data_IF_427415336628
#
_entry.id   IF_427415336628
#
_cell.length_a   1.000
_cell.length_b   1.000
_cell.length_c   1.000
_cell.angle_alpha   90.00
_cell.angle_beta   90.00
_cell.angle_gamma   90.00
#
_symmetry.space_group_name_H-M   'P 1'
#
loop_
_entity.id
_entity.type
_entity.pdbx_description
1 polymer ?
#
# COMPACT_ATOMS: atom_id res chain seq x y z
N UNK A 1 -1.04 -17.39 -7.24
CA UNK A 1 -2.30 -17.08 -7.80
C UNK A 1 -2.30 -16.78 -9.03
N UNK A 2 -2.36 -17.12 -10.37
CA UNK A 2 -3.10 -16.85 -11.39
C UNK A 2 -4.09 -15.99 -11.79
N UNK A 3 -3.74 -14.35 -11.33
CA UNK A 3 -4.89 -13.60 -12.21
C UNK A 3 -5.18 -13.69 -13.48
N UNK A 4 -6.45 -13.27 -13.41
CA UNK A 4 -7.01 -12.75 -15.05
C UNK A 4 -7.02 -11.03 -14.74
N UNK A 5 -5.84 -11.23 -16.44
CA UNK A 5 -5.31 -9.51 -16.53
C UNK A 5 -5.91 -8.59 -17.66
N UNK A 6 -5.76 -7.38 -18.12
CA UNK A 6 -6.30 -6.31 -18.67
C UNK A 6 -6.34 -7.13 -20.25
N UNK A 7 -5.48 -7.65 -20.69
CA UNK A 7 -5.17 -8.89 -21.95
C UNK A 7 -6.01 -9.72 -22.45
N UNK A 8 -6.64 -10.21 -20.96
CA UNK A 8 -7.50 -11.32 -21.35
C UNK A 8 -9.05 -10.69 -21.53
N UNK A 9 -9.18 -9.18 -21.29
CA UNK A 9 -10.71 -8.88 -20.75
C UNK A 9 -11.02 -8.38 -22.40
N UNK A 10 -12.30 -8.63 -22.58
CA UNK A 10 -12.97 -7.81 -23.71
C UNK A 10 -14.12 -6.71 -23.28
N UNK A 11 -13.37 -5.51 -23.74
CA UNK A 11 -13.48 -4.20 -23.08
C UNK A 11 -13.96 -3.23 -23.51
N UNK A 12 -13.88 -4.15 -25.46
CA UNK A 12 -14.35 -2.70 -26.27
C UNK A 12 -15.58 -2.58 -26.50
N UNK A 13 -16.28 -1.01 -26.31
CA UNK A 13 -17.76 -0.89 -26.16
C UNK A 13 -18.25 -1.47 -25.07
N UNK A 14 -17.92 -1.86 -24.17
CA UNK A 14 -18.19 -2.47 -22.71
C UNK A 14 -18.12 -1.13 -21.65
N UNK A 15 -19.16 -1.36 -20.63
CA UNK A 15 -18.66 -0.58 -19.50
C UNK A 15 -18.05 -1.21 -18.56
N UNK A 16 -16.96 -0.37 -18.47
CA UNK A 16 -15.96 -0.82 -17.48
C UNK A 16 -15.88 -0.22 -15.75
N UNK A 17 -15.80 -0.88 -14.77
CA UNK A 17 -16.00 -0.30 -13.63
C UNK A 17 -14.76 -0.55 -13.29
N UNK A 18 -13.53 0.73 -12.91
CA UNK A 18 -12.69 0.76 -12.62
C UNK A 18 -12.75 1.19 -11.36
N UNK A 19 -12.02 0.24 -10.52
CA UNK A 19 -11.99 0.56 -8.98
C UNK A 19 -10.20 1.03 -8.36
N UNK A 20 -10.37 2.36 -8.61
CA UNK A 20 -9.06 2.83 -8.36
C UNK A 20 -8.58 3.77 -6.76
N UNK A 21 -7.54 3.84 -7.05
CA UNK A 21 -6.71 4.14 -5.15
C UNK A 21 -6.76 5.93 -5.32
N UNK A 22 -7.85 6.22 -5.41
CA UNK A 22 -7.39 7.54 -5.16
C UNK A 22 -7.78 8.58 -4.02
N UNK A 23 -7.45 7.86 -2.84
CA UNK A 23 -7.32 8.87 -1.78
C UNK A 23 -6.13 9.15 -1.80
N UNK A 24 -6.18 11.00 -2.00
CA UNK A 24 -4.65 11.89 -2.22
C UNK A 24 -5.26 12.48 -0.84
N UNK A 25 -4.02 13.19 -0.10
CA UNK A 25 -4.12 14.39 0.53
C UNK A 25 -4.45 15.58 -0.23
N UNK A 26 -4.95 16.32 0.80
CA UNK A 26 -5.04 17.81 0.13
C UNK A 26 -4.37 18.94 1.18
N UNK A 27 -4.12 20.35 0.03
CA UNK A 27 -3.25 21.31 1.15
C UNK A 27 -4.28 22.01 2.13
N UNK A 28 -4.12 22.82 2.42
CA UNK A 28 -5.08 23.74 3.37
C UNK A 28 -6.30 24.39 2.42
N UNK A 29 -5.79 25.09 0.96
CA UNK A 29 -6.10 25.67 0.19
C UNK A 29 -7.29 24.51 -1.19
N UNK A 30 -7.29 23.36 -0.15
CA UNK A 30 -8.21 22.34 -0.81
C UNK A 30 -7.81 21.95 -2.66
N UNK A 31 -5.85 21.72 -2.85
CA UNK A 31 -5.65 21.59 -4.18
C UNK A 31 -4.88 20.02 -3.30
N UNK A 32 -4.89 19.01 -4.59
CA UNK A 32 -4.38 18.03 -4.59
C UNK A 32 -2.76 18.58 -4.27
N UNK A 33 -2.73 17.95 -2.90
CA UNK A 33 -0.71 17.92 -2.51
C UNK A 33 0.42 16.92 -2.69
N UNK A 34 -0.17 15.85 -3.20
CA UNK A 34 -0.13 14.60 -3.91
C UNK A 34 -0.66 13.75 -4.45
N UNK A 35 -0.50 13.87 -6.43
CA UNK A 35 -1.23 12.89 -7.07
C UNK A 35 -0.91 11.43 -7.13
N UNK A 36 0.61 10.73 -6.86
CA UNK A 36 0.93 9.87 -6.63
C UNK A 36 0.26 8.78 -7.05
N UNK A 37 -1.11 8.69 -6.09
CA UNK A 37 -2.39 7.56 -6.68
C UNK A 37 -2.86 7.89 -8.02
N UNK A 38 -2.78 8.74 -8.01
CA UNK A 38 -4.45 9.27 -9.04
C UNK A 38 -3.03 8.81 -10.41
N UNK A 39 -1.73 9.34 -11.14
CA UNK A 39 -0.68 9.03 -11.68
C UNK A 39 -0.79 7.26 -11.91
N UNK A 40 -0.71 6.08 -10.95
CA UNK A 40 -0.48 5.16 -10.88
C UNK A 40 -1.75 4.40 -11.23
N UNK A 41 -2.94 5.33 -11.93
CA UNK A 41 -3.45 4.51 -12.19
C UNK A 41 -3.97 4.72 -13.97
N UNK A 42 -3.31 5.53 -14.06
CA UNK A 42 -3.15 6.37 -15.84
C UNK A 42 -2.92 5.56 -16.74
N UNK A 43 -2.06 4.12 -16.67
CA UNK A 43 -2.03 3.14 -17.89
C UNK A 43 -3.19 2.63 -18.06
N UNK A 44 -3.48 1.74 -16.88
CA UNK A 44 -4.82 0.88 -17.10
C UNK A 44 -6.04 2.06 -17.70
N UNK A 45 -6.34 3.45 -17.41
CA UNK A 45 -7.50 3.77 -17.73
C UNK A 45 -7.25 4.52 -18.82
N UNK A 46 -6.04 4.92 -19.31
CA UNK A 46 -5.30 4.95 -21.21
C UNK A 46 -5.69 4.14 -21.78
N UNK A 47 -5.30 2.63 -21.68
CA UNK A 47 -5.12 1.11 -21.87
C UNK A 47 -7.12 1.06 -22.19
N UNK A 48 -7.79 1.16 -21.19
CA UNK A 48 -9.22 1.30 -21.52
C UNK A 48 -9.52 2.16 -22.44
N UNK A 49 -9.58 3.85 -21.89
CA UNK A 49 -9.62 4.50 -23.52
C UNK A 49 -9.58 4.32 -24.76
N UNK A 50 -8.47 4.10 -25.18
CA UNK A 50 -7.84 3.39 -26.50
C UNK A 50 -8.22 2.20 -26.91
N UNK A 51 -8.85 1.31 -25.76
CA UNK A 51 -9.93 0.49 -26.47
C UNK A 51 -10.52 0.56 -26.91
N UNK A 52 -11.67 1.26 -26.88
CA UNK A 52 -12.56 1.92 -27.12
C UNK A 52 -14.04 1.65 -25.92
N UNK A 53 -13.27 1.50 -24.66
CA UNK A 53 -14.49 1.35 -23.32
C UNK A 53 -15.07 3.05 -22.47
N UNK A 54 -16.42 2.08 -22.16
CA UNK A 54 -16.67 3.24 -21.26
C UNK A 54 -15.87 3.35 -19.69
N UNK A 55 -15.54 3.69 -19.26
CA UNK A 55 -14.75 4.25 -18.28
C UNK A 55 -15.31 4.78 -17.28
N UNK A 56 -16.17 3.74 -16.06
CA UNK A 56 -17.02 4.08 -15.03
C UNK A 56 -15.52 3.70 -14.14
N UNK A 57 -15.20 5.06 -13.28
CA UNK A 57 -14.08 5.46 -11.96
C UNK A 57 -14.56 5.11 -10.93
N UNK A 58 -14.36 4.35 -10.10
CA UNK A 58 -14.70 4.17 -8.79
C UNK A 58 -13.90 4.50 -7.74
N UNK A 59 -13.78 5.36 -6.79
CA UNK A 59 -12.98 5.56 -5.46
C UNK A 59 -13.46 6.01 -4.65
N UNK A 60 -12.75 6.56 -3.03
CA UNK A 60 -12.96 6.84 -1.74
C UNK A 60 -11.56 7.78 -1.80
N UNK A 61 -12.01 8.82 -1.28
CA UNK A 61 -11.73 9.82 -0.20
C UNK A 61 -11.60 9.98 1.18
N UNK A 62 -10.47 9.78 1.85
CA UNK A 62 -10.67 10.04 3.82
C UNK A 62 -11.75 8.35 3.84
N UNK A 63 -12.38 9.23 5.13
CA UNK A 63 -13.43 8.42 6.09
C UNK A 63 -14.43 9.30 6.35
N UNK A 64 -15.39 9.25 5.78
CA UNK A 64 -16.33 10.15 5.78
C UNK A 64 -17.53 9.55 6.59
N UNK A 65 -17.67 8.02 7.19
CA UNK A 65 -17.96 7.32 7.78
C UNK A 65 -19.71 7.44 7.52
N UNK A 66 -19.98 7.24 6.11
CA UNK A 66 -21.20 7.23 5.50
C UNK A 66 -22.23 8.57 5.35
N UNK A 67 -21.45 9.32 5.52
CA UNK A 67 -22.07 10.94 5.10
C UNK A 67 -21.24 11.56 4.35
N UNK A 68 -21.74 12.77 3.47
CA UNK A 68 -21.45 13.64 2.34
C UNK A 68 -20.43 14.26 3.11
N UNK A 69 -19.14 14.78 2.73
CA UNK A 69 -18.57 15.79 3.41
C UNK A 69 -17.62 16.58 2.18
N UNK A 70 -17.94 17.49 1.57
CA UNK A 70 -17.20 18.61 0.88
C UNK A 70 -16.33 18.59 0.63
N UNK A 71 -15.22 18.55 1.65
CA UNK A 71 -14.20 18.41 1.51
C UNK A 71 -12.90 17.04 1.01
N UNK A 72 -14.14 16.06 1.05
CA UNK A 72 -13.96 14.62 1.03
C UNK A 72 -14.52 14.04 -0.46
N UNK A 73 -15.11 15.17 -1.32
CA UNK A 73 -15.86 14.84 -2.89
C UNK A 73 -15.06 14.52 -3.93
N UNK A 74 -15.20 13.68 -4.71
CA UNK A 74 -14.57 13.27 -5.95
C UNK A 74 -14.06 14.61 -7.18
N UNK A 75 -15.23 15.47 -6.61
CA UNK A 75 -15.20 16.79 -7.79
C UNK A 75 -13.99 17.72 -7.64
N UNK A 76 -13.64 17.49 -6.14
CA UNK A 76 -11.86 18.18 -5.96
C UNK A 76 -10.93 16.95 -6.78
N UNK A 77 -11.43 16.12 -6.95
CA UNK A 77 -10.06 15.10 -8.00
C UNK A 77 -10.55 15.03 -9.78
N UNK A 78 -11.82 15.11 -10.01
CA UNK A 78 -12.12 15.55 -11.45
C UNK A 78 -11.75 16.11 -12.39
N UNK A 79 -11.05 17.23 -12.34
CA UNK A 79 -10.69 18.47 -12.94
C UNK A 79 -9.09 17.97 -13.22
N UNK A 80 -8.35 17.79 -12.29
CA UNK A 80 -7.11 17.00 -11.93
C UNK A 80 -6.82 16.21 -13.10
N UNK A 81 -7.57 14.93 -12.61
CA UNK A 81 -7.65 13.55 -13.32
C UNK A 81 -8.27 13.60 -14.69
N UNK A 82 -8.93 14.88 -15.67
CA UNK A 82 -9.07 15.20 -16.85
C UNK A 82 -7.75 15.92 -17.51
N UNK A 83 -7.00 16.35 -16.55
CA UNK A 83 -5.53 17.31 -17.37
C UNK A 83 -4.63 16.32 -17.15
N UNK A 84 -4.34 15.11 -16.58
CA UNK A 84 -3.33 14.08 -16.52
C UNK A 84 -4.04 12.91 -17.82
N UNK A 85 -5.25 12.81 -17.83
CA UNK A 85 -5.91 12.01 -18.92
C UNK A 85 -5.87 12.75 -20.51
N UNK A 86 -5.80 13.97 -20.48
CA UNK A 86 -5.69 14.98 -21.56
C UNK A 86 -7.49 14.55 -22.20
N UNK A 87 -8.54 13.95 -21.79
CA UNK A 87 -9.95 13.57 -21.70
C UNK A 87 -10.74 13.99 -20.89
N UNK A 88 -12.02 14.37 -21.04
CA UNK A 88 -13.03 15.19 -20.68
C UNK A 88 -13.16 14.24 -19.32
N UNK A 89 -13.58 14.50 -18.08
CA UNK A 89 -13.88 13.37 -16.81
C UNK A 89 -15.16 13.76 -16.40
N UNK A 90 -15.99 13.46 -16.64
CA UNK A 90 -17.61 13.63 -16.28
C UNK A 90 -17.50 12.93 -14.81
N UNK A 91 -17.91 13.68 -14.00
CA UNK A 91 -17.88 13.81 -12.38
C UNK A 91 -19.19 13.89 -11.90
N UNK A 92 -19.78 12.47 -11.18
CA UNK A 92 -20.87 12.74 -10.75
C UNK A 92 -21.21 12.85 -9.15
N UNK A 93 -22.25 13.43 -8.78
CA UNK A 93 -22.61 13.88 -7.39
C UNK A 93 -23.13 12.64 -6.53
N UNK A 94 -23.28 11.13 -7.05
CA UNK A 94 -23.33 10.14 -6.21
C UNK A 94 -22.66 8.92 -7.22
N UNK A 95 -22.74 7.59 -6.35
CA UNK A 95 -22.00 6.33 -7.02
C UNK A 95 -23.02 5.47 -7.39
N UNK A 96 -24.33 5.34 -6.77
CA UNK A 96 -25.48 4.97 -7.82
C UNK A 96 -26.65 5.85 -7.71
N UNK A 97 -27.90 4.94 -7.82
CA UNK A 97 -29.04 5.81 -8.12
C UNK A 97 -29.34 6.35 -9.65
N UNK A 98 -30.65 6.98 -9.64
CA UNK A 98 -31.45 6.57 -11.33
C UNK A 98 -30.47 7.86 -11.95
N UNK A 99 -29.92 8.95 -11.80
CA UNK A 99 -29.37 9.57 -12.78
C UNK A 99 -27.83 9.31 -12.92
N UNK A 100 -27.07 8.45 -12.14
CA UNK A 100 -25.54 7.60 -12.20
C UNK A 100 -26.30 7.18 -13.32
N UNK A 101 -27.33 6.24 -13.81
CA UNK A 101 -27.98 5.03 -14.45
C UNK A 101 -27.63 5.90 -15.96
N UNK A 102 -28.42 6.81 -15.24
CA UNK A 102 -29.03 7.37 -16.96
C UNK A 102 -27.52 8.22 -17.39
N UNK A 103 -26.48 9.06 -16.44
CA UNK A 103 -25.44 9.11 -17.43
C UNK A 103 -24.71 8.34 -17.94
N UNK A 104 -24.83 6.88 -17.14
CA UNK A 104 -24.08 6.01 -17.74
C UNK A 104 -24.32 4.73 -19.26
N UNK A 105 -26.23 5.27 -19.05
CA UNK A 105 -26.54 4.45 -19.97
C UNK A 105 -26.33 4.98 -21.38
N UNK A 106 -26.11 6.94 -21.27
CA UNK A 106 -26.23 7.65 -22.88
C UNK A 106 -24.63 7.74 -22.68
N UNK A 107 -23.83 7.36 -22.32
CA UNK A 107 -21.88 7.59 -22.36
C UNK A 107 -22.08 6.87 -23.32
N UNK A 108 -20.95 7.68 -24.85
CA UNK A 108 -20.80 6.84 -25.67
C UNK A 108 -19.14 5.94 -24.97
N UNK A 109 -18.78 5.41 -26.10
CA UNK A 109 -17.42 4.84 -25.74
C UNK A 109 -15.93 6.07 -26.17
N UNK A 110 -14.90 5.40 -25.51
CA UNK A 110 -13.97 6.33 -24.68
C UNK A 110 -14.33 7.27 -23.83
N UNK A 111 -15.55 7.52 -23.26
CA UNK A 111 -16.04 8.66 -22.24
C UNK A 111 -15.65 8.46 -21.04
N UNK A 112 -15.33 8.57 -19.91
CA UNK A 112 -14.40 8.63 -18.49
C UNK A 112 -15.67 9.31 -17.61
N UNK A 113 -15.81 8.87 -16.93
CA UNK A 113 -16.96 8.76 -15.78
C UNK A 113 -16.75 8.67 -14.51
N UNK A 114 -16.41 10.01 -13.11
CA UNK A 114 -15.79 9.50 -12.40
C UNK A 114 -17.40 9.49 -11.50
N UNK A 115 -17.34 8.62 -10.99
CA UNK A 115 -18.36 8.60 -9.31
C UNK A 115 -17.79 9.44 -8.61
N UNK A 116 -19.13 9.35 -7.40
CA UNK A 116 -18.81 10.53 -6.08
C UNK A 116 -18.17 9.16 -5.26
N UNK A 117 -17.14 9.32 -3.76
CA UNK A 117 -16.88 9.38 -2.82
C UNK A 117 -17.79 8.12 -2.72
N UNK A 118 -17.17 6.56 -3.13
CA UNK A 118 -17.81 5.35 -2.51
C UNK A 118 -17.95 5.24 -0.81
N UNK A 119 -17.14 5.73 -0.13
CA UNK A 119 -17.54 5.81 1.11
C UNK A 119 -18.82 7.03 1.85
N UNK A 120 -18.98 7.68 0.94
CA UNK A 120 -20.16 8.52 1.73
C UNK A 120 -22.01 7.58 1.50
N UNK A 121 -21.34 6.31 1.00
CA UNK A 121 -22.05 4.78 1.70
C UNK A 121 -22.10 4.32 2.35
N UNK A 122 -22.23 4.21 3.94
CA UNK A 122 -21.72 3.29 4.87
C UNK A 122 -21.49 1.99 4.36
N UNK A 123 -22.58 1.22 3.40
CA UNK A 123 -22.99 0.10 2.56
C UNK A 123 -21.42 -0.30 2.04
N UNK A 124 -20.83 0.28 1.70
CA UNK A 124 -19.40 0.23 1.36
C UNK A 124 -18.40 -0.78 2.20
N UNK A 125 -18.49 -0.02 3.16
CA UNK A 125 -17.77 -1.02 4.12
C UNK A 125 -18.14 -2.22 5.10
N UNK A 126 -19.42 -2.11 4.63
CA UNK A 126 -20.67 -3.51 5.46
C UNK A 126 -20.27 -4.19 4.39
N UNK A 127 -19.45 -4.08 3.16
CA UNK A 127 -19.98 -5.04 2.13
C UNK A 127 -21.12 -5.18 1.85
N UNK A 128 -22.51 -4.41 1.30
CA UNK A 128 -23.55 -4.71 1.28
C UNK A 128 -23.50 -5.39 0.55
N UNK A 129 -24.53 -6.58 -0.11
CA UNK A 129 -24.64 -6.82 -1.05
C UNK A 129 -25.62 -6.38 -1.79
N UNK A 130 -26.44 -5.61 -1.80
CA UNK A 130 -27.46 -4.71 -2.79
C UNK A 130 -26.45 -3.69 -3.31
N UNK A 131 -26.05 -2.47 -2.13
CA UNK A 131 -24.79 -1.60 -2.84
C UNK A 131 -24.01 -2.55 -4.11
N UNK A 132 -22.76 -3.59 -3.60
CA UNK A 132 -22.36 -4.47 -4.82
C UNK A 132 -23.38 -4.69 -5.94
N UNK A 133 -24.83 -5.18 -5.74
CA UNK A 133 -25.43 -5.44 -6.78
C UNK A 133 -25.97 -3.69 -8.11
N UNK A 134 -25.86 -2.66 -6.79
CA UNK A 134 -25.86 -1.62 -7.60
C UNK A 134 -24.31 -0.85 -8.65
N UNK A 135 -23.95 -0.90 -7.67
CA UNK A 135 -22.59 -0.59 -8.42
C UNK A 135 -22.38 -1.39 -9.80
N UNK A 136 -22.55 -2.92 -9.70
CA UNK A 136 -22.62 -3.73 -10.65
C UNK A 136 -23.00 -3.67 -11.91
N UNK A 137 -24.50 -3.21 -11.59
CA UNK A 137 -25.39 -3.11 -12.47
C UNK A 137 -24.70 -1.79 -13.95
N UNK A 138 -23.72 -0.87 -13.21
CA UNK A 138 -23.65 -0.03 -13.96
C UNK A 138 -22.46 -0.66 -15.19
N UNK A 139 -21.53 -1.25 -15.20
CA UNK A 139 -21.05 -1.92 -15.83
C UNK A 139 -21.42 -3.85 -16.61
N UNK A 140 -20.28 -3.84 -17.16
CA UNK A 140 -20.38 -5.37 -17.89
C UNK A 140 -18.73 -6.00 -17.44
N UNK A 141 -17.62 -5.35 -16.93
CA UNK A 141 -16.77 -5.88 -16.70
C UNK A 141 -15.87 -4.67 -15.64
N UNK A 142 -15.49 -5.45 -14.32
CA UNK A 142 -14.58 -4.56 -13.20
C UNK A 142 -13.12 -5.03 -13.62
N UNK A 143 -13.01 -4.05 -13.48
CA UNK A 143 -10.96 -3.49 -13.28
C UNK A 143 -10.70 -3.92 -11.62
N UNK A 144 -9.80 -3.99 -10.83
CA UNK A 144 -9.33 -3.77 -9.89
C UNK A 144 -8.21 -2.76 -10.08
N UNK A 145 -7.78 -2.17 -9.58
CA UNK A 145 -6.54 -1.02 -10.04
C UNK A 145 -6.05 -0.19 -8.31
N UNK A 146 -6.83 -0.70 -7.34
CA UNK A 146 -6.63 -0.04 -5.81
C UNK A 146 -5.54 -0.93 -4.68
N UNK A 147 -4.36 -1.66 -5.50
CA UNK A 147 -3.83 -2.27 -4.85
C UNK A 147 -3.33 -2.39 -3.30
N UNK A 148 -3.47 -0.85 -2.71
CA UNK A 148 -3.56 -0.16 -1.04
C UNK A 148 -4.80 -0.81 -0.65
N UNK A 149 -5.98 -1.00 -1.03
CA UNK A 149 -7.12 -1.91 -0.73
C UNK A 149 -7.37 -2.76 -0.77
N UNK A 150 -7.22 -4.06 -1.86
CA UNK A 150 -6.61 -5.15 -1.99
C UNK A 150 -7.21 -6.37 -0.74
N UNK A 151 -6.42 -5.65 0.85
CA UNK A 151 -7.35 -6.52 2.11
C UNK A 151 -7.89 -6.13 2.65
N UNK A 152 -8.93 -5.37 1.84
CA UNK A 152 -9.97 -5.18 2.35
C UNK A 152 -11.33 -5.84 2.04
N UNK A 153 -12.42 -6.17 2.86
CA UNK A 153 -13.54 -6.59 2.05
C UNK A 153 -14.80 -5.71 2.29
N UNK A 154 -14.81 -5.03 1.13
CA UNK A 154 -15.48 -4.24 1.07
C UNK A 154 -16.62 -4.47 -0.31
N UNK A 155 -17.61 -3.74 -0.49
CA UNK A 155 -18.81 -3.72 -1.48
C UNK A 155 -18.02 -3.48 -3.15
N UNK A 156 -17.19 -2.43 -3.18
CA UNK A 156 -16.63 -1.84 -4.23
C UNK A 156 -15.26 -2.57 -4.52
N UNK A 157 -15.09 -3.47 -3.92
CA UNK A 157 -13.74 -4.42 -3.90
C UNK A 157 -14.14 -6.24 -4.03
N UNK A 158 -14.80 -6.57 -3.44
CA UNK A 158 -15.03 -8.01 -2.77
C UNK A 158 -16.05 -7.88 -3.76
N UNK A 159 -17.11 -7.38 -3.24
CA UNK A 159 -18.75 -7.56 -3.92
C UNK A 159 -18.86 -7.24 -5.41
N UNK A 160 -18.86 -6.26 -6.11
CA UNK A 160 -18.68 -6.47 -7.16
C UNK A 160 -18.17 -7.30 -7.95
N UNK A 161 -16.75 -7.42 -7.36
CA UNK A 161 -15.71 -8.79 -7.91
C UNK A 161 -16.37 -10.15 -8.39
N UNK A 162 -17.14 -10.42 -7.32
CA UNK A 162 -18.14 -11.12 -7.31
C UNK A 162 -19.20 -11.36 -8.10
N UNK A 163 -19.45 -10.29 -8.85
CA UNK A 163 -20.69 -10.35 -9.54
C UNK A 163 -20.33 -9.83 -11.04
N UNK A 164 -19.14 -9.62 -11.62
CA UNK A 164 -18.78 -9.50 -13.12
C UNK A 164 -17.49 -10.00 -13.43
N UNK A 165 -16.85 -10.02 -14.47
CA UNK A 165 -15.93 -10.73 -14.88
C UNK A 165 -15.06 -9.76 -13.94
N UNK A 166 -14.05 -9.97 -13.29
CA UNK A 166 -12.94 -9.37 -13.16
C UNK A 166 -11.69 -9.21 -13.20
N UNK A 167 -11.16 -8.52 -13.80
CA UNK A 167 -9.86 -8.62 -14.20
C UNK A 167 -8.61 -7.36 -12.88
N UNK A 168 -7.18 -7.84 -13.31
CA UNK A 168 -6.48 -7.13 -12.49
C UNK A 168 -6.05 -6.27 -13.51
N UNK A 169 -5.97 -4.49 -13.37
CA UNK A 169 -5.38 -3.34 -13.59
C UNK A 169 -3.99 -3.66 -13.78
N UNK A 170 -2.81 -3.13 -14.53
CA UNK A 170 -1.52 -3.03 -14.50
C UNK A 170 -0.98 -2.94 -12.89
N UNK A 171 -1.09 -1.85 -12.40
CA UNK A 171 -0.34 -1.76 -11.33
C UNK A 171 -0.49 -3.31 -10.25
N UNK A 172 -1.60 -3.44 -9.93
CA UNK A 172 -2.11 -4.75 -9.25
C UNK A 172 -1.45 -5.49 -9.90
N UNK A 173 -1.36 -6.49 -11.04
CA UNK A 173 -0.74 -6.75 -11.62
C UNK A 173 1.06 -6.91 -11.59
N UNK A 174 1.22 -5.39 -11.44
CA UNK A 174 2.57 -5.59 -11.34
C UNK A 174 3.22 -5.40 -9.85
N UNK A 175 2.44 -5.25 -8.84
CA UNK A 175 2.61 -5.83 -7.49
C UNK A 175 2.35 -6.89 -7.40
N UNK A 176 1.53 -7.86 -7.76
CA UNK A 176 1.22 -9.09 -7.60
C UNK A 176 1.89 -10.07 -8.22
N UNK A 177 2.78 -9.69 -9.10
CA UNK A 177 3.77 -10.26 -9.71
C UNK A 177 5.52 -9.93 -9.20
N UNK A 178 5.42 -9.02 -8.35
CA UNK A 178 6.71 -8.75 -8.02
C UNK A 178 6.69 -9.14 -6.52
N UNK A 179 5.49 -9.71 -5.76
CA UNK A 179 5.03 -9.61 -4.61
C UNK A 179 5.39 -11.51 -4.54
N UNK A 180 4.91 -12.19 -5.95
CA UNK A 180 4.76 -13.52 -5.83
C UNK A 180 5.99 -14.30 -6.42
N UNK A 181 7.08 -12.95 -7.00
CA UNK A 181 8.57 -13.73 -7.31
C UNK A 181 9.57 -13.33 -6.21
N UNK A 182 9.02 -12.71 -5.51
CA UNK A 182 9.88 -12.70 -3.79
C UNK A 182 9.48 -14.33 -3.29
N UNK A 183 7.86 -14.62 -2.81
CA UNK A 183 7.53 -15.09 -2.35
C UNK A 183 7.53 -16.67 -2.20
N UNK A 184 7.49 -17.07 -3.85
CA UNK A 184 6.80 -18.56 -4.63
C UNK A 184 8.25 -18.99 -4.96
N UNK A 185 9.24 -17.52 -5.73
CA UNK A 185 10.27 -18.26 -6.27
C UNK A 185 11.50 -17.32 -6.19
N UNK A 186 12.11 -16.96 -5.15
CA UNK A 186 12.73 -15.94 -4.52
C UNK A 186 14.13 -16.69 -6.26
N UNK A 187 14.75 -15.04 -6.47
CA UNK A 187 15.99 -14.74 -6.98
C UNK A 187 17.11 -15.37 -5.95
N UNK A 188 18.33 -15.88 -5.45
CA UNK A 188 19.07 -15.78 -4.69
C UNK A 188 20.42 -15.36 -4.79
N UNK A 189 21.13 -14.89 -3.89
CA UNK A 189 20.68 -14.68 -2.81
C UNK A 189 19.81 -13.93 -2.61
N UNK A 190 18.92 -14.18 -1.75
CA UNK A 190 17.29 -13.32 -1.32
C UNK A 190 17.66 -12.45 -0.41
N UNK A 191 17.95 -11.28 0.20
CA UNK A 191 18.26 -10.59 1.26
C UNK A 191 17.09 -9.50 1.54
N UNK A 192 16.47 -9.62 3.10
CA UNK A 192 14.76 -9.22 3.53
C UNK A 192 16.24 -8.32 4.39
N UNK A 193 15.35 -6.61 4.13
CA UNK A 193 15.98 -5.34 5.18
C UNK A 193 14.58 -4.98 5.86
N UNK A 194 14.57 -5.27 7.25
CA UNK A 194 13.35 -4.99 7.98
C UNK A 194 13.59 -4.13 8.94
N UNK A 195 13.63 -2.75 8.71
CA UNK A 195 13.34 -1.97 10.06
C UNK A 195 11.64 -1.47 10.36
N UNK A 196 12.18 -0.36 11.66
CA UNK A 196 10.86 0.19 11.82
C UNK A 196 10.92 0.24 13.88
N UNK A 197 10.02 0.67 14.14
CA UNK A 197 9.97 1.09 15.57
C UNK A 197 9.49 -0.50 16.19
N UNK A 198 8.53 -1.11 15.65
CA UNK A 198 8.12 -2.24 16.57
C UNK A 198 8.32 -3.67 16.09
N UNK A 199 9.25 -4.24 16.65
CA UNK A 199 9.00 -5.99 16.46
C UNK A 199 7.59 -6.64 16.07
N UNK A 200 6.57 -6.63 17.04
CA UNK A 200 5.14 -7.01 16.93
C UNK A 200 5.05 -6.78 15.26
N UNK A 201 4.56 -5.80 15.30
CA UNK A 201 4.40 -5.38 14.07
C UNK A 201 5.06 -5.84 12.80
N UNK A 202 5.86 -6.56 12.78
CA UNK A 202 7.11 -6.70 11.66
C UNK A 202 7.69 -8.60 11.61
N UNK A 203 7.10 -9.23 12.75
CA UNK A 203 7.49 -10.62 13.66
C UNK A 203 6.82 -11.93 12.10
N UNK A 204 5.91 -11.23 11.98
CA UNK A 204 4.99 -12.36 10.93
C UNK A 204 5.82 -12.39 9.72
N UNK A 205 6.49 -11.11 9.29
CA UNK A 205 7.12 -10.39 7.75
C UNK A 205 8.52 -11.29 8.06
N UNK A 206 9.49 -10.92 9.25
CA UNK A 206 10.72 -11.67 9.73
C UNK A 206 10.33 -13.28 9.60
N UNK A 207 9.43 -14.19 10.29
CA UNK A 207 9.58 -14.77 10.04
C UNK A 207 9.63 -15.88 8.76
N UNK A 208 8.54 -15.01 7.92
CA UNK A 208 8.28 -15.64 6.65
C UNK A 208 8.99 -15.17 5.80
N UNK A 209 10.11 -13.67 5.64
CA UNK A 209 11.49 -13.89 5.38
C UNK A 209 12.44 -14.83 5.48
N UNK A 210 12.57 -15.04 7.09
CA UNK A 210 13.21 -16.23 7.54
C UNK A 210 13.06 -17.64 6.72
N UNK A 211 11.95 -18.10 6.02
CA UNK A 211 11.83 -19.19 5.63
C UNK A 211 12.45 -19.71 3.94
N UNK A 212 12.35 -18.04 3.73
CA UNK A 212 12.47 -18.23 2.34
C UNK A 212 13.62 -17.32 1.59
N UNK A 213 14.49 -16.66 2.65
CA UNK A 213 15.66 -15.70 2.69
C UNK A 213 17.28 -16.43 2.57
N UNK A 214 18.61 -15.59 2.10
CA UNK A 214 19.56 -16.46 2.67
C UNK A 214 19.90 -15.33 3.99
N UNK A 215 19.46 -14.02 3.40
CA UNK A 215 19.83 -13.26 4.70
C UNK A 215 18.11 -12.23 5.50
N UNK A 216 18.28 -12.18 6.59
CA UNK A 216 16.96 -11.00 7.04
C UNK A 216 17.99 -9.95 8.22
N UNK A 217 18.72 -8.68 7.62
CA UNK A 217 18.83 -7.62 8.15
C UNK A 217 18.06 -6.44 8.97
N UNK A 218 17.99 -6.78 9.93
CA UNK A 218 17.55 -5.87 10.79
C UNK A 218 17.96 -4.38 11.20
N UNK A 219 17.11 -3.39 11.41
CA UNK A 219 17.49 -1.71 11.32
C UNK A 219 16.15 -1.77 12.06
N UNK A 220 16.41 0.13 12.49
CA UNK A 220 15.79 1.18 13.43
C UNK A 220 15.47 0.34 14.72
N UNK A 221 14.48 1.02 15.52
CA UNK A 221 13.88 0.88 16.53
C UNK A 221 13.51 -0.63 17.27
N UNK A 222 13.28 -1.46 16.54
CA UNK A 222 12.96 -3.09 16.73
C UNK A 222 14.06 -3.79 16.48
N UNK A 223 15.55 -3.08 15.91
CA UNK A 223 16.42 -3.90 16.47
C UNK A 223 17.05 -4.16 18.07
N UNK A 224 16.78 -2.84 18.40
CA UNK A 224 16.57 -2.71 19.83
C UNK A 224 16.31 -4.05 21.25
N UNK A 225 15.12 -4.50 20.41
CA UNK A 225 14.38 -6.00 21.04
C UNK A 225 15.44 -6.67 21.12
N UNK A 226 15.91 -7.03 19.85
CA UNK A 226 16.32 -8.24 19.57
C UNK A 226 18.16 -8.10 20.26
N UNK A 227 18.93 -6.60 20.23
CA UNK A 227 20.08 -6.40 20.80
C UNK A 227 19.87 -6.68 22.47
N UNK A 228 18.38 -6.26 23.39
CA UNK A 228 18.06 -6.66 24.49
C UNK A 228 18.13 -8.02 24.96
N UNK A 229 17.45 -8.28 23.93
CA UNK A 229 17.87 -10.11 23.93
C UNK A 229 18.47 -10.75 24.28
N UNK A 230 19.88 -10.32 23.34
CA UNK A 230 21.20 -10.60 23.04
C UNK A 230 21.80 -10.55 24.94
N UNK A 231 21.27 -9.90 25.67
CA UNK A 231 21.98 -9.56 26.79
C UNK A 231 22.35 -8.04 26.76
N UNK A 232 22.64 -7.42 25.53
CA UNK A 232 23.10 -6.18 25.20
C UNK A 232 22.26 -5.09 26.00
N UNK A 233 23.02 -3.53 26.21
CA UNK A 233 22.42 -2.72 27.23
C UNK A 233 22.18 -1.74 25.77
N UNK A 234 21.15 -1.34 25.80
CA UNK A 234 20.49 -0.18 24.62
C UNK A 234 19.74 0.86 24.99
N UNK A 235 20.48 1.09 26.53
CA UNK A 235 19.75 2.34 27.39
C UNK A 235 18.24 2.56 27.76
N UNK A 236 18.07 3.95 27.24
CA UNK A 236 16.60 4.33 26.88
C UNK A 236 16.01 4.40 25.75
N UNK A 237 15.92 3.23 25.01
CA UNK A 237 15.91 3.14 23.41
C UNK A 237 14.79 2.77 24.00
N UNK A 238 13.87 2.36 22.75
CA UNK A 238 12.68 1.79 22.21
C UNK A 238 12.86 0.63 22.44
N UNK A 239 12.03 -0.21 22.99
CA UNK A 239 11.96 -2.07 23.14
C UNK A 239 11.01 -2.95 23.58
N UNK A 240 10.23 -3.43 23.15
CA UNK A 240 9.03 -4.08 23.47
C UNK A 240 9.51 -5.40 24.10
N UNK A 241 9.10 -4.98 25.33
CA UNK A 241 9.85 -6.01 26.74
C UNK A 241 8.75 -7.41 26.64
N UNK A 242 7.86 -7.43 26.01
CA UNK A 242 6.86 -8.71 25.86
C UNK A 242 7.29 -9.41 24.73
N UNK A 243 8.46 -8.72 24.03
CA UNK A 243 8.86 -10.16 22.97
C UNK A 243 9.54 -10.45 23.16
N UNK A 244 10.51 -10.22 24.13
CA UNK A 244 12.10 -10.33 24.33
C UNK A 244 12.04 -12.23 24.56
N UNK A 245 10.95 -12.76 25.19
CA UNK A 245 11.72 -14.35 24.66
C UNK A 245 11.33 -14.77 23.08
N UNK A 246 10.42 -14.45 22.38
CA UNK A 246 10.88 -14.41 20.58
C UNK A 246 11.96 -14.00 20.27
N UNK A 247 12.38 -13.00 20.46
CA UNK A 247 13.24 -11.94 20.26
C UNK A 247 14.56 -12.90 20.62
N UNK A 248 14.82 -13.76 21.54
CA UNK A 248 16.15 -14.61 22.25
C UNK A 248 15.81 -15.70 21.19
N UNK A 249 14.88 -16.29 21.13
CA UNK A 249 14.29 -17.79 20.49
C UNK A 249 15.21 -17.27 18.82
N UNK A 250 14.60 -16.32 17.96
CA UNK A 250 14.82 -15.77 16.79
C UNK A 250 16.61 -16.20 16.71
N UNK A 251 17.36 -14.91 17.11
CA UNK A 251 18.65 -14.85 17.60
C UNK A 251 19.38 -16.10 17.79
N UNK A 252 19.18 -16.90 18.59
CA UNK A 252 19.42 -18.32 18.52
C UNK A 252 19.34 -19.44 17.65
N UNK A 253 18.32 -19.41 17.23
CA UNK A 253 18.03 -20.33 16.14
C UNK A 253 18.31 -19.81 14.31
N UNK A 254 18.56 -19.07 14.07
CA UNK A 254 18.81 -18.30 12.58
C UNK A 254 20.04 -17.60 12.42
N UNK A 255 21.31 -17.87 12.14
CA UNK A 255 22.26 -17.44 12.20
C UNK A 255 22.45 -16.09 10.43
N UNK A 256 21.19 -16.59 10.10
CA UNK A 256 20.67 -15.34 8.37
C UNK A 256 20.31 -14.02 8.74
N UNK A 257 19.65 -14.01 10.02
CA UNK A 257 19.08 -12.85 10.92
C UNK A 257 20.51 -12.52 11.35
N UNK A 258 20.67 -10.86 11.08
CA UNK A 258 21.31 -9.77 11.15
C UNK A 258 20.48 -9.00 11.95
N UNK A 259 21.47 -8.44 13.08
CA UNK A 259 21.28 -7.32 13.73
C UNK A 259 22.19 -6.22 13.63
N UNK A 260 22.14 -5.07 14.16
CA UNK A 260 23.25 -3.77 14.36
C UNK A 260 24.62 -4.53 14.70
N UNK A 261 25.77 -4.24 14.87
CA UNK A 261 27.00 -4.18 15.79
C UNK A 261 27.70 -3.12 16.36
N UNK A 262 27.25 -2.20 15.66
CA UNK A 262 27.42 -0.63 16.38
C UNK A 262 26.25 -0.17 15.51
N UNK A 263 26.10 1.45 16.60
CA UNK A 263 25.23 2.25 16.82
C UNK A 263 25.48 3.74 16.71
N UNK A 264 24.99 4.44 16.38
CA UNK A 264 24.69 6.08 16.98
C UNK A 264 23.94 6.49 17.86
N UNK A 265 24.31 6.96 18.66
CA UNK A 265 23.77 7.33 19.96
C UNK A 265 23.68 8.68 20.48
N UNK A 266 22.32 8.98 21.00
CA UNK A 266 23.10 10.31 21.67
C UNK A 266 21.91 10.43 23.21
N UNK A 267 22.21 11.44 24.06
CA UNK A 267 21.50 11.47 25.39
C UNK A 267 19.88 11.90 25.29
N UNK A 268 19.34 12.67 24.21
CA UNK A 268 18.44 13.01 23.28
C UNK A 268 17.66 12.22 22.67
N UNK A 269 16.31 12.79 22.02
CA UNK A 269 16.08 12.48 20.48
C UNK A 269 15.59 13.81 19.93
N UNK A 270 16.40 14.60 19.67
CA UNK A 270 16.15 15.86 19.24
C UNK A 270 16.78 16.22 18.37
N UNK A 271 16.68 17.00 17.12
CA UNK A 271 17.36 17.73 15.96
C UNK A 271 18.87 18.17 16.40
N UNK A 272 20.29 17.95 15.84
CA UNK A 272 20.96 18.94 16.05
C UNK A 272 21.93 18.22 17.20
N UNK A 273 21.31 17.61 18.45
CA UNK A 273 21.93 17.22 19.08
C UNK A 273 23.37 16.38 19.01
N UNK A 274 24.80 16.65 19.71
CA UNK A 274 25.66 15.85 19.69
C UNK A 274 25.10 14.50 19.41
N UNK A 275 25.85 13.33 18.95
CA UNK A 275 25.91 11.89 18.46
C UNK A 275 27.10 11.17 18.67
N UNK A 276 26.84 10.11 19.03
CA UNK A 276 28.29 9.17 18.83
C UNK A 276 28.01 7.93 18.50
N UNK A 277 29.10 7.58 17.54
CA UNK A 277 29.13 6.24 17.12
C UNK A 277 29.78 5.06 17.83
N UNK A 278 28.94 4.09 18.00
CA UNK A 278 30.01 2.94 18.91
C UNK A 278 29.76 1.97 18.59
N UNK A 279 29.97 1.02 19.28
CA UNK A 279 29.99 -0.72 19.51
C UNK A 279 28.91 -0.60 20.49
N UNK A 280 27.57 -1.95 20.01
CA UNK A 280 26.93 -1.91 20.59
C UNK A 280 26.84 -2.38 22.21
N UNK A 281 28.01 -3.00 22.16
CA UNK A 281 28.37 -3.18 23.99
C UNK A 281 28.87 -1.90 24.71
N UNK A 282 28.93 -0.80 24.08
CA UNK A 282 29.49 -0.16 24.80
C UNK A 282 28.43 1.48 24.41
N UNK A 283 26.95 0.84 24.51
CA UNK A 283 25.74 1.86 24.74
C UNK A 283 25.94 2.29 26.45
N UNK A 284 25.45 3.18 26.73
CA UNK A 284 25.36 3.96 28.30
C UNK A 284 23.76 4.17 28.48
N UNK A 285 23.56 3.60 29.66
CA UNK A 285 22.17 3.67 30.17
C UNK A 285 21.49 4.92 29.81
N UNK A 286 22.11 5.71 29.66
CA UNK A 286 21.21 7.26 29.88
C UNK A 286 21.29 7.60 28.22
N UNK A 287 21.56 6.87 27.34
CA UNK A 287 21.32 7.12 25.97
C UNK A 287 20.22 6.28 24.93
N UNK A 288 20.02 6.91 23.73
CA UNK A 288 18.90 6.35 22.99
C UNK A 288 20.01 5.87 21.52
N UNK A 289 19.49 4.68 21.02
CA UNK A 289 20.03 4.48 20.06
C UNK A 289 19.35 4.64 18.81
N UNK A 290 19.46 5.62 17.94
CA UNK A 290 18.60 6.88 16.84
C UNK A 290 19.08 5.88 15.52
N UNK A 291 20.21 5.36 15.33
CA UNK A 291 20.60 4.75 14.20
C UNK A 291 21.68 3.91 14.01
N UNK A 292 21.49 2.83 12.61
CA UNK A 292 22.97 1.82 12.89
C UNK A 292 24.51 2.24 12.13
N UNK A 293 24.96 2.20 13.36
CA UNK A 293 26.56 2.51 12.94
C UNK A 293 27.48 2.19 11.25
N UNK A 294 28.54 2.76 11.26
CA UNK A 294 29.28 2.55 9.98
C UNK A 294 29.18 1.17 10.08
N UNK A 295 29.78 0.15 10.78
CA UNK A 295 30.25 -1.50 10.18
C UNK A 295 28.65 -2.02 10.60
N UNK A 296 28.17 -1.96 10.89
CA UNK A 296 26.86 -2.32 9.97
C UNK A 296 26.56 -2.21 9.20
N UNK A 297 26.49 -0.70 8.48
CA UNK A 297 26.34 -0.33 7.45
C UNK A 297 27.20 -0.85 6.48
N UNK A 298 28.33 -1.05 6.43
CA UNK A 298 29.70 -2.04 6.26
C UNK A 298 29.33 -3.42 5.70
N UNK A 299 28.78 -3.44 6.99
CA UNK A 299 28.57 -5.47 6.87
C UNK A 299 27.18 -5.91 6.18
N UNK A 300 26.32 -4.77 5.89
CA UNK A 300 25.02 -4.75 5.43
C UNK A 300 25.42 -4.53 3.44
N UNK A 301 25.93 -3.57 3.51
CA UNK A 301 26.35 -3.66 2.21
C UNK A 301 27.26 -4.62 1.66
N UNK A 302 28.43 -4.92 2.20
CA UNK A 302 28.58 -6.70 1.91
C UNK A 302 27.79 -7.43 1.58
N UNK A 303 26.82 -7.68 2.10
CA UNK A 303 25.79 -9.00 2.21
C UNK A 303 24.98 -8.53 0.70
N UNK A 304 24.63 -7.37 0.60
CA UNK A 304 23.54 -6.97 -0.46
C UNK A 304 24.37 -6.46 -1.84
N UNK A 305 25.43 -6.52 -2.01
CA UNK A 305 26.35 -6.89 -3.54
C UNK A 305 26.31 -7.98 -3.49
N UNK A 306 25.90 -9.30 -2.98
CA UNK A 306 26.19 -10.53 -3.02
C UNK A 306 24.56 -11.08 -3.91
N UNK A 307 23.99 -10.29 -3.62
CA UNK A 307 21.90 -10.34 -3.66
C UNK A 307 21.89 -9.94 -5.32
#
# INVERSE_FOLDING_TARGET
>A
MKLRTLDQADVDGKRVFVRCGFDVPFTADGKIADDERIRECLETLRFLIDKGAHVIIASHNGRPKGKVIESLSMKLIGPHLSELLDEEVTTLSDCIGPEVKRVIAESKPREVILLENLRFHKEEKENDPEFAKELASLADVYVDEAFANLHRDHASMTGVAKLLPAYAGFRIQKEVDALSGITDNPVHPFVAIIGGAKISDKLLVIKRMLEIGDYVLLGGALANTMLKAQGMSVGKSLVEDKMMHIAHELTLTDNRLRVPVDVVTAKQIEAGVPTKKKAVANVQNDEYILDIGPDTINLYEMILREA
#
